data_IF_870055660150
#
_entry.id   IF_870055660150
#
_cell.length_a   1.000
_cell.length_b   1.000
_cell.length_c   1.000
_cell.angle_alpha   90.00
_cell.angle_beta   90.00
_cell.angle_gamma   90.00
#
_symmetry.space_group_name_H-M   'P 1'
#
loop_
_entity.id
_entity.type
_entity.pdbx_description
1 polymer ?
#
# COMPACT_ATOMS: atom_id res chain seq x y z
N UNK A 1 14.35 35.42 -68.95
CA UNK A 1 13.98 36.62 -68.89
C UNK A 1 12.52 35.96 -68.16
N UNK A 2 12.14 36.65 -67.04
CA UNK A 2 11.43 37.60 -66.24
C UNK A 2 9.75 37.95 -66.78
N UNK A 3 8.92 37.66 -65.87
CA UNK A 3 8.38 37.49 -64.76
C UNK A 3 7.25 36.96 -64.36
N UNK A 4 6.90 36.57 -63.43
CA UNK A 4 5.40 35.83 -62.97
C UNK A 4 4.06 36.82 -62.46
N UNK A 5 2.77 36.40 -62.71
CA UNK A 5 1.61 37.08 -61.70
C UNK A 5 0.63 35.77 -61.56
N UNK A 6 0.41 35.01 -60.68
CA UNK A 6 -0.23 35.03 -59.07
C UNK A 6 -1.90 35.04 -59.46
N UNK A 7 -2.68 34.18 -58.87
CA UNK A 7 -3.47 34.38 -58.24
C UNK A 7 -4.68 33.75 -57.67
N UNK A 8 -4.48 31.94 -57.36
CA UNK A 8 -6.01 31.33 -57.18
C UNK A 8 -5.80 30.08 -55.61
N UNK A 9 -4.86 31.15 -55.03
CA UNK A 9 -4.28 29.99 -53.77
C UNK A 9 -4.73 30.28 -52.58
N UNK A 10 -5.49 31.98 -52.61
CA UNK A 10 -5.98 32.45 -51.41
C UNK A 10 -7.30 32.03 -50.62
N UNK A 11 -8.30 31.57 -51.51
CA UNK A 11 -9.68 31.68 -51.42
C UNK A 11 -9.89 30.25 -50.49
N UNK A 12 -9.55 29.34 -50.61
CA UNK A 12 -9.31 28.03 -50.16
C UNK A 12 -8.95 27.64 -48.37
N UNK A 13 -7.80 28.54 -48.42
CA UNK A 13 -7.28 28.52 -47.14
C UNK A 13 -7.72 29.19 -46.07
N UNK A 14 -8.66 30.19 -46.50
CA UNK A 14 -9.63 30.98 -45.54
C UNK A 14 -10.63 30.15 -45.15
N UNK A 15 -11.38 29.14 -46.04
CA UNK A 15 -12.48 28.54 -45.54
C UNK A 15 -12.54 27.67 -44.69
N UNK A 16 -11.25 26.81 -44.55
CA UNK A 16 -10.83 25.45 -43.84
C UNK A 16 -10.58 26.27 -42.69
N UNK A 17 -9.65 27.20 -42.35
CA UNK A 17 -9.52 28.20 -41.25
C UNK A 17 -10.92 28.66 -40.09
N UNK A 18 -11.72 28.99 -40.72
CA UNK A 18 -13.13 29.65 -40.36
C UNK A 18 -14.18 28.34 -39.95
N UNK A 19 -14.57 27.48 -40.50
CA UNK A 19 -14.64 26.10 -39.66
C UNK A 19 -14.21 25.25 -38.95
N UNK A 20 -12.75 24.99 -38.96
CA UNK A 20 -12.22 24.56 -37.58
C UNK A 20 -12.61 25.85 -35.94
N UNK A 21 -12.50 27.20 -36.80
CA UNK A 21 -12.86 28.19 -35.19
C UNK A 21 -14.61 27.93 -34.74
N UNK A 22 -15.30 27.71 -35.22
CA UNK A 22 -16.53 27.31 -35.07
C UNK A 22 -16.61 25.88 -34.53
N UNK A 23 -15.99 25.24 -34.88
CA UNK A 23 -16.19 23.94 -33.95
C UNK A 23 -15.73 23.90 -33.23
N UNK A 24 -14.34 24.22 -32.40
CA UNK A 24 -13.57 24.28 -31.16
C UNK A 24 -14.48 25.47 -29.91
N UNK A 25 -14.93 26.24 -30.84
CA UNK A 25 -16.54 26.93 -29.97
C UNK A 25 -17.60 26.88 -29.35
N UNK A 26 -18.03 25.72 -29.95
CA UNK A 26 -19.40 25.11 -29.61
C UNK A 26 -18.98 23.85 -29.00
N UNK A 27 -17.99 23.16 -28.66
CA UNK A 27 -17.46 22.27 -27.67
C UNK A 27 -16.55 22.74 -26.40
N UNK A 28 -16.83 23.99 -26.09
CA UNK A 28 -16.39 24.92 -24.84
C UNK A 28 -17.47 25.02 -24.12
N UNK A 29 -18.77 25.26 -23.83
CA UNK A 29 -19.41 25.65 -23.45
C UNK A 29 -20.49 24.80 -22.36
N UNK A 30 -19.88 23.62 -22.24
CA UNK A 30 -20.23 22.55 -21.01
C UNK A 30 -19.84 22.15 -20.10
N UNK A 31 -19.53 22.63 -19.26
CA UNK A 31 -18.66 21.93 -18.20
C UNK A 31 -18.58 22.49 -16.94
N UNK A 32 -19.82 22.27 -15.74
CA UNK A 32 -19.62 23.32 -15.01
C UNK A 32 -18.68 24.05 -13.86
N UNK A 33 -18.30 24.92 -13.60
CA UNK A 33 -17.46 25.18 -12.07
C UNK A 33 -16.20 24.61 -11.80
N UNK A 34 -15.02 24.46 -12.92
CA UNK A 34 -13.65 24.22 -11.84
C UNK A 34 -13.12 25.65 -11.14
N UNK A 35 -12.96 25.54 -10.49
CA UNK A 35 -12.69 26.59 -9.11
C UNK A 35 -11.15 26.80 -9.56
N UNK A 36 -10.44 28.06 -10.83
CA UNK A 36 -9.46 28.23 -11.27
C UNK A 36 -8.13 28.70 -9.76
N UNK A 37 -7.63 27.79 -9.16
CA UNK A 37 -6.80 28.06 -8.41
C UNK A 37 -5.24 28.29 -9.22
N UNK A 38 -5.34 29.71 -9.45
CA UNK A 38 -3.92 30.08 -10.11
C UNK A 38 -2.57 29.43 -9.30
N UNK A 39 -1.92 28.48 -10.10
CA UNK A 39 -0.94 28.15 -10.05
C UNK A 39 -0.29 28.90 -10.48
N UNK A 40 0.33 29.67 -9.43
CA UNK A 40 2.14 30.20 -9.59
C UNK A 40 3.03 29.01 -9.38
N UNK A 41 4.07 29.64 -10.66
CA UNK A 41 5.12 28.52 -10.97
C UNK A 41 5.79 28.47 -9.64
N UNK A 42 6.15 27.41 -9.29
CA UNK A 42 6.99 27.18 -7.91
C UNK A 42 8.45 27.80 -7.92
N UNK A 43 8.43 28.92 -7.49
CA UNK A 43 9.60 29.90 -7.34
C UNK A 43 10.33 28.96 -6.14
N UNK A 44 11.81 28.42 -6.21
CA UNK A 44 12.83 28.32 -5.29
C UNK A 44 12.03 27.45 -4.27
N UNK A 45 12.78 25.96 -4.17
CA UNK A 45 12.12 25.18 -3.39
C UNK A 45 12.84 26.13 -2.12
N UNK A 46 11.90 26.34 -0.88
CA UNK A 46 11.84 26.69 0.34
C UNK A 46 13.20 25.46 0.66
N UNK A 47 14.43 25.90 0.99
CA UNK A 47 15.09 25.12 1.43
C UNK A 47 14.32 25.34 2.89
N UNK A 48 13.89 24.16 3.24
CA UNK A 48 14.07 23.66 5.07
C UNK A 48 15.00 24.33 5.67
N UNK A 49 15.02 25.06 6.78
CA UNK A 49 16.20 25.94 7.36
C UNK A 49 17.05 24.67 8.15
N UNK A 50 18.16 24.61 7.28
CA UNK A 50 19.55 24.43 8.64
C UNK A 50 19.29 24.64 9.90
N UNK A 51 18.10 23.85 10.60
CA UNK A 51 18.80 23.93 12.06
C UNK A 51 18.07 22.45 12.66
N UNK A 52 19.15 20.77 12.20
CA UNK A 52 18.86 20.03 12.94
C UNK A 52 20.22 19.14 13.46
N UNK A 53 21.20 20.08 13.75
CA UNK A 53 22.65 19.34 14.29
C UNK A 53 22.47 19.21 15.73
N UNK A 54 21.38 18.90 16.57
CA UNK A 54 21.72 18.24 17.60
C UNK A 54 19.66 17.25 18.04
N UNK A 55 19.78 16.74 16.93
CA UNK A 55 18.16 15.87 18.15
C UNK A 55 18.69 14.75 18.03
N UNK A 56 18.40 14.29 19.10
CA UNK A 56 18.59 12.48 18.98
C UNK A 56 18.41 11.44 17.96
N UNK A 57 19.16 10.54 17.59
CA UNK A 57 18.34 9.37 16.78
C UNK A 57 17.29 8.26 17.39
N UNK A 58 16.98 8.01 16.26
CA UNK A 58 15.88 6.80 16.27
C UNK A 58 16.76 5.75 15.23
N UNK A 59 16.94 4.89 16.06
CA UNK A 59 17.21 3.37 14.90
C UNK A 59 16.33 2.67 14.97
N UNK A 60 16.67 1.58 13.78
CA UNK A 60 15.60 0.55 14.18
C UNK A 60 16.38 -0.60 12.71
N UNK A 61 16.17 -1.86 13.78
CA UNK A 61 16.45 -3.05 12.94
C UNK A 61 15.66 -3.81 11.93
N UNK A 62 15.40 -3.57 10.88
CA UNK A 62 14.67 -3.45 9.45
C UNK A 62 14.98 -5.26 9.29
N UNK A 63 14.12 -5.70 9.22
CA UNK A 63 14.29 -6.93 8.51
C UNK A 63 12.51 -7.78 8.09
N UNK A 64 12.81 -8.63 7.24
CA UNK A 64 11.71 -9.38 6.39
C UNK A 64 11.62 -9.05 5.14
N UNK A 65 10.12 -9.02 4.74
CA UNK A 65 9.83 -8.44 3.49
C UNK A 65 8.97 -7.58 3.37
N UNK A 66 8.57 -7.01 2.47
CA UNK A 66 7.85 -5.75 2.11
C UNK A 66 6.85 -5.47 3.26
N UNK A 67 5.86 -6.13 3.48
CA UNK A 67 4.73 -5.69 4.78
C UNK A 67 5.67 -5.36 5.93
N UNK A 68 6.32 -6.06 6.47
CA UNK A 68 7.16 -6.23 7.26
C UNK A 68 7.86 -4.59 7.66
N UNK A 69 8.68 -4.82 6.28
CA UNK A 69 9.42 -3.25 6.07
C UNK A 69 8.16 -1.81 6.33
N UNK A 70 7.20 -2.43 5.84
CA UNK A 70 6.29 -1.18 5.93
C UNK A 70 5.33 -1.12 7.82
N UNK A 71 5.45 -2.29 8.50
CA UNK A 71 5.15 -1.66 9.94
C UNK A 71 6.09 -1.09 10.52
N UNK A 72 7.69 -1.70 10.36
CA UNK A 72 8.46 -1.12 10.95
C UNK A 72 8.71 0.45 10.44
N UNK A 73 8.67 0.73 9.32
CA UNK A 73 8.64 1.99 8.96
C UNK A 73 7.96 2.75 9.99
N UNK A 74 6.23 2.46 9.62
CA UNK A 74 5.78 3.41 10.01
C UNK A 74 5.63 3.65 11.56
N UNK A 75 6.10 2.30 12.26
CA UNK A 75 6.18 2.57 13.58
C UNK A 75 7.56 3.48 13.43
N UNK A 76 8.56 3.69 13.06
CA UNK A 76 10.06 4.13 13.12
C UNK A 76 9.55 5.53 12.92
N UNK A 77 8.69 6.45 11.87
CA UNK A 77 7.78 7.21 11.27
C UNK A 77 7.01 8.00 12.73
N UNK A 78 6.37 7.15 13.43
CA UNK A 78 5.21 7.59 14.20
C UNK A 78 6.17 8.02 15.44
N UNK A 79 7.11 7.00 15.73
CA UNK A 79 7.92 7.45 17.54
C UNK A 79 9.08 8.33 17.35
N UNK A 80 9.79 8.68 16.08
CA UNK A 80 10.24 9.51 15.68
C UNK A 80 9.71 11.20 15.56
N UNK A 81 8.98 11.22 15.40
CA UNK A 81 8.16 12.29 15.51
C UNK A 81 7.06 12.65 16.89
N UNK A 82 6.73 11.57 17.36
CA UNK A 82 6.09 11.71 18.72
C UNK A 82 7.13 12.01 19.37
N UNK A 83 8.22 11.86 19.82
CA UNK A 83 9.43 11.85 20.19
C UNK A 83 10.52 12.90 19.80
N UNK A 84 10.26 13.84 19.13
CA UNK A 84 11.26 14.79 18.35
C UNK A 84 12.64 13.86 18.23
N UNK A 85 12.48 12.73 17.69
CA UNK A 85 13.53 11.74 16.83
C UNK A 85 14.21 12.52 15.57
N UNK A 86 15.51 11.88 15.21
CA UNK A 86 15.97 12.26 13.87
C UNK A 86 15.48 10.33 13.68
N UNK A 87 14.07 10.04 12.35
CA UNK A 87 14.64 8.61 12.19
C UNK A 87 15.75 8.26 11.35
N UNK A 88 16.64 6.97 11.01
CA UNK A 88 17.73 6.59 10.86
C UNK A 88 17.38 5.60 9.53
N UNK A 89 16.80 5.68 8.70
CA UNK A 89 16.70 4.82 7.30
C UNK A 89 17.81 3.78 6.90
N UNK A 90 17.56 2.72 6.25
CA UNK A 90 18.65 1.78 5.17
C UNK A 90 18.57 3.28 4.13
N UNK A 91 20.30 2.81 3.98
CA UNK A 91 21.00 3.51 2.13
C UNK A 91 20.23 2.41 1.31
N UNK A 92 19.67 3.09 0.34
CA UNK A 92 19.05 2.97 -0.74
C UNK A 92 17.81 2.06 -0.41
N UNK A 93 16.87 2.38 1.06
CA UNK A 93 16.00 1.77 1.42
C UNK A 93 14.68 1.24 0.67
N UNK A 94 14.84 -0.15 0.63
CA UNK A 94 13.91 -0.65 -0.58
C UNK A 94 12.35 -0.15 -0.75
N UNK A 95 11.57 0.35 0.44
CA UNK A 95 10.27 0.97 0.17
C UNK A 95 10.40 2.34 -0.52
N UNK A 96 11.79 2.90 -0.79
CA UNK A 96 11.70 4.49 -1.11
C UNK A 96 11.93 3.93 -2.67
N UNK A 97 11.65 2.88 -3.29
CA UNK A 97 11.95 2.48 -4.71
C UNK A 97 10.18 2.30 -5.00
N UNK A 98 9.36 2.00 -4.27
CA UNK A 98 8.05 1.83 -4.41
C UNK A 98 6.97 2.65 -3.60
N UNK A 99 7.39 3.91 -2.63
CA UNK A 99 6.43 4.47 -2.11
C UNK A 99 6.82 5.87 -1.95
N UNK A 100 5.92 6.90 -2.37
CA UNK A 100 6.46 8.61 -1.92
C UNK A 100 6.80 8.56 -0.65
N UNK A 101 7.80 7.95 0.16
CA UNK A 101 8.35 8.29 1.33
C UNK A 101 8.88 9.33 1.75
N UNK A 102 8.76 9.99 3.06
CA UNK A 102 9.62 11.46 3.10
C UNK A 102 11.00 11.30 2.96
N UNK A 103 11.68 12.10 1.58
CA UNK A 103 13.00 12.59 2.10
C UNK A 103 14.06 13.03 3.05
N UNK A 104 14.47 12.54 3.17
CA UNK A 104 15.70 12.79 4.61
C UNK A 104 17.00 13.09 3.53
N UNK A 105 17.74 14.17 3.80
CA UNK A 105 18.76 14.31 3.90
C UNK A 105 20.23 13.15 3.70
N UNK A 106 20.29 13.16 2.16
CA UNK A 106 21.68 11.56 2.47
C UNK A 106 22.68 11.72 2.80
N UNK A 107 23.08 13.06 3.33
CA UNK A 107 24.87 13.11 3.91
C UNK A 107 24.42 12.99 5.15
N UNK A 108 23.56 13.65 6.06
CA UNK A 108 23.00 13.33 7.25
C UNK A 108 22.13 11.61 7.82
N UNK A 109 21.85 11.10 6.84
CA UNK A 109 21.63 10.06 7.04
C UNK A 109 22.82 9.05 7.00
N UNK A 110 24.05 9.56 6.12
CA UNK A 110 25.09 8.43 6.14
C UNK A 110 25.84 9.08 7.01
N UNK A 111 26.10 10.22 7.74
CA UNK A 111 26.97 10.70 8.83
C UNK A 111 26.19 9.82 10.76
N UNK A 112 25.46 10.15 10.17
CA UNK A 112 24.44 9.33 11.76
C UNK A 112 24.00 7.89 11.91
N UNK A 113 23.99 7.48 10.92
CA UNK A 113 23.82 6.14 10.58
C UNK A 113 24.98 5.10 11.77
N UNK A 114 26.25 5.59 11.86
CA UNK A 114 27.32 4.61 12.55
C UNK A 114 27.04 4.99 14.02
N UNK A 115 26.15 6.20 14.58
CA UNK A 115 25.51 6.46 16.32
C UNK A 115 25.01 5.64 16.34
N UNK A 116 24.36 4.50 15.30
CA UNK A 116 23.04 3.35 15.68
C UNK A 116 23.95 2.44 16.69
N UNK A 117 24.84 2.00 16.01
CA UNK A 117 25.45 1.19 16.44
C UNK A 117 26.33 1.39 18.24
N UNK A 118 26.15 2.91 18.28
CA UNK A 118 27.21 2.86 19.81
C UNK A 118 25.58 2.79 20.84
N UNK A 119 24.83 2.84 20.53
CA UNK A 119 22.82 3.10 21.23
C UNK A 119 23.27 1.10 21.69
N UNK A 120 23.86 0.99 23.39
CA UNK A 120 23.10 -0.02 23.95
C UNK A 120 22.57 0.25 25.48
N UNK A 121 21.69 -0.20 25.93
CA UNK A 121 21.17 -1.72 25.36
C UNK A 121 19.99 -1.61 23.92
N UNK A 122 19.43 -2.41 23.01
CA UNK A 122 18.58 -1.91 22.49
C UNK A 122 17.68 -2.09 22.70
N UNK A 123 16.38 -1.14 22.55
CA UNK A 123 14.56 -1.61 22.69
C UNK A 123 14.23 -2.58 22.54
N UNK A 124 13.66 -3.35 22.71
CA UNK A 124 13.33 -4.58 22.39
C UNK A 124 11.27 -4.52 22.26
N UNK A 125 11.23 -5.16 21.45
CA UNK A 125 9.62 -5.68 21.56
C UNK A 125 9.74 -6.94 22.40
N UNK A 126 8.29 -6.38 22.80
CA UNK A 126 7.97 -7.94 24.13
C UNK A 126 7.04 -8.75 23.08
N UNK A 127 6.07 -8.24 21.97
CA UNK A 127 5.27 -8.82 21.56
C UNK A 127 5.31 -8.67 19.65
N UNK A 128 5.81 -9.41 18.73
CA UNK A 128 5.72 -9.06 17.64
C UNK A 128 4.19 -7.94 16.89
N UNK A 129 3.07 -8.93 16.79
CA UNK A 129 1.96 -8.88 16.95
C UNK A 129 1.00 -7.95 17.94
N UNK A 130 1.42 -7.72 18.54
CA UNK A 130 0.99 -6.09 19.73
C UNK A 130 1.60 -5.10 19.75
N UNK A 131 0.86 -4.23 20.66
CA UNK A 131 0.66 -2.93 21.50
C UNK A 131 1.53 -2.87 22.55
N UNK A 132 3.27 -2.38 22.43
CA UNK A 132 3.80 -2.56 23.28
C UNK A 132 4.11 -0.81 23.67
N UNK A 133 2.90 -0.44 24.84
CA UNK A 133 2.88 0.38 26.01
C UNK A 133 4.27 0.95 26.28
N UNK A 134 5.09 0.33 26.24
CA UNK A 134 6.71 0.95 26.80
C UNK A 134 7.36 1.66 25.84
N UNK A 135 6.98 1.81 24.86
CA UNK A 135 7.29 2.43 23.36
C UNK A 135 7.56 4.01 23.72
N UNK A 136 5.65 4.30 24.15
CA UNK A 136 5.39 5.66 24.09
C UNK A 136 6.20 5.98 24.96
N UNK A 137 6.31 5.06 26.32
CA UNK A 137 6.74 6.16 27.91
C UNK A 137 8.65 6.03 27.29
N UNK A 138 9.39 5.78 26.77
CA UNK A 138 10.35 6.29 26.80
C UNK A 138 10.81 7.48 26.68
N UNK A 139 12.37 7.82 27.45
CA UNK A 139 12.50 9.10 27.58
C UNK A 139 12.52 10.07 25.83
N UNK A 140 11.87 11.44 25.86
CA UNK A 140 12.50 11.83 24.56
C UNK A 140 13.97 12.62 24.49
N UNK A 141 14.57 12.65 25.08
CA UNK A 141 15.93 13.60 25.06
C UNK A 141 17.20 12.51 25.27
N UNK A 142 17.21 11.47 24.31
CA UNK A 142 17.93 10.40 23.92
C UNK A 142 17.75 9.36 23.10
N UNK A 143 19.13 9.26 21.90
CA UNK A 143 18.75 8.34 21.05
C UNK A 143 18.55 6.85 21.20
N UNK A 144 17.58 6.30 20.51
CA UNK A 144 17.12 4.86 20.71
C UNK A 144 17.33 4.43 19.71
N UNK A 145 17.70 2.93 19.86
CA UNK A 145 18.07 1.98 18.57
C UNK A 145 16.97 0.50 19.13
N UNK A 146 15.49 0.23 18.13
CA UNK A 146 14.31 -0.51 18.75
C UNK A 146 14.95 -1.62 17.62
N UNK A 147 14.06 -3.23 18.06
CA UNK A 147 14.80 -4.09 17.44
C UNK A 147 12.83 -4.87 17.76
N UNK A 148 12.46 -5.07 16.58
CA UNK A 148 11.03 -5.80 16.36
C UNK A 148 10.55 -5.82 15.11
N UNK A 149 9.25 -5.88 14.99
CA UNK A 149 8.47 -5.67 13.94
C UNK A 149 7.48 -4.74 13.99
N UNK A 150 7.03 -4.43 15.15
CA UNK A 150 6.23 -3.45 15.53
C UNK A 150 4.74 -3.51 14.60
N UNK A 151 4.09 -4.76 14.60
CA UNK A 151 2.76 -4.97 13.92
C UNK A 151 1.78 -4.78 14.29
N UNK A 152 1.43 -3.74 14.85
CA UNK A 152 0.19 -3.10 15.33
C UNK A 152 0.06 -1.94 15.06
N UNK A 153 -1.37 -1.72 14.48
CA UNK A 153 -1.86 -0.54 14.20
C UNK A 153 -1.92 0.76 15.15
N UNK A 154 -1.87 0.34 16.49
CA UNK A 154 -1.85 1.25 17.79
C UNK A 154 -0.60 1.92 17.76
N UNK A 155 -0.29 1.72 17.08
CA UNK A 155 1.77 2.37 16.99
C UNK A 155 2.05 3.50 16.21
N UNK A 156 0.22 3.60 15.12
CA UNK A 156 0.28 5.12 14.69
C UNK A 156 -0.95 6.05 14.45
N UNK A 157 -1.76 5.20 15.86
CA UNK A 157 -3.18 5.59 16.17
C UNK A 157 -3.33 7.41 15.90
N UNK A 158 -3.74 8.44 15.28
CA UNK A 158 -3.83 9.71 15.32
C UNK A 158 -2.93 10.25 14.34
N UNK A 159 -2.12 9.28 13.29
CA UNK A 159 -1.31 9.41 12.46
C UNK A 159 -1.85 8.71 10.91
N UNK A 160 -3.12 8.20 10.83
CA UNK A 160 -3.61 7.48 9.71
C UNK A 160 -3.83 7.96 8.27
N UNK A 161 -4.10 8.97 8.80
CA UNK A 161 -3.76 10.20 7.27
C UNK A 161 -2.11 10.41 6.81
N UNK A 162 -1.39 10.17 7.49
CA UNK A 162 -0.07 10.68 7.26
C UNK A 162 0.12 9.50 6.66
N UNK A 163 0.36 8.53 7.32
CA UNK A 163 0.67 6.46 7.03
C UNK A 163 0.17 6.30 5.26
N UNK A 164 -0.92 6.63 5.74
CA UNK A 164 -1.60 6.81 3.95
C UNK A 164 -0.94 7.55 3.11
N UNK A 165 -0.78 8.53 2.89
CA UNK A 165 -0.23 9.40 2.40
C UNK A 165 1.34 8.91 2.19
N UNK A 166 2.22 8.35 3.25
CA UNK A 166 3.24 8.22 3.19
C UNK A 166 3.39 6.64 2.05
N UNK A 167 2.10 5.79 2.28
CA UNK A 167 2.38 4.32 1.34
C UNK A 167 1.46 4.67 0.19
N UNK A 168 1.46 5.59 -0.36
CA UNK A 168 0.75 5.59 -1.84
C UNK A 168 1.94 5.28 -2.79
N UNK A 169 1.95 4.12 -3.41
CA UNK A 169 2.97 4.29 -4.81
C UNK A 169 3.06 4.94 -5.62
N UNK A 170 4.59 5.05 -5.77
CA UNK A 170 5.21 5.77 -7.24
C UNK A 170 4.45 5.89 -8.21
N UNK A 171 4.51 7.02 -9.06
CA UNK A 171 3.33 6.89 -10.04
C UNK A 171 3.45 5.91 -11.14
N UNK A 172 4.54 5.57 -11.36
CA UNK A 172 4.92 4.23 -12.77
C UNK A 172 4.27 3.44 -12.36
N UNK A 173 4.61 2.80 -10.95
CA UNK A 173 4.44 1.40 -10.34
C UNK A 173 2.35 1.76 -10.60
N UNK A 174 2.46 2.84 -10.01
CA UNK A 174 0.79 3.07 -9.96
C UNK A 174 -0.46 2.82 -11.31
N UNK A 175 0.64 3.42 -12.58
CA UNK A 175 -0.02 3.07 -13.52
C UNK A 175 0.12 1.65 -14.21
N UNK A 176 1.17 1.19 -13.83
CA UNK A 176 1.12 -0.17 -14.52
C UNK A 176 0.59 -1.34 -14.13
N UNK A 177 0.27 -0.70 -12.39
CA UNK A 177 -0.54 -1.59 -11.80
C UNK A 177 -2.63 -1.05 -12.35
N UNK A 178 -2.45 -0.19 -12.87
CA UNK A 178 -3.94 0.39 -13.45
C UNK A 178 -3.84 -0.23 -14.59
N UNK A 179 -2.98 -0.22 -15.23
CA UNK A 179 -3.17 -0.62 -16.51
C UNK A 179 -3.30 -2.74 -16.72
N UNK A 180 -2.68 -3.02 -15.71
CA UNK A 180 -3.04 -4.53 -15.53
C UNK A 180 -4.67 -5.09 -14.74
N UNK A 181 -4.92 -4.18 -14.27
CA UNK A 181 -6.08 -4.42 -13.26
C UNK A 181 -7.25 -3.98 -13.93
N UNK A 182 -6.83 -2.93 -15.11
CA UNK A 182 -8.01 -2.57 -16.35
C UNK A 182 -8.26 -3.54 -17.55
N UNK A 183 -7.09 -3.85 -17.67
CA UNK A 183 -7.14 -5.39 -18.52
C UNK A 183 -7.90 -6.56 -18.18
N UNK A 184 -7.47 -6.81 -17.50
CA UNK A 184 -8.00 -8.20 -16.31
C UNK A 184 -9.43 -8.20 -16.49
N UNK A 185 -9.36 -7.13 -15.84
CA UNK A 185 -11.14 -6.84 -15.63
C UNK A 185 -11.77 -6.70 -16.91
N UNK A 186 -11.37 -5.50 -18.06
CA UNK A 186 -12.04 -5.68 -19.10
C UNK A 186 -12.32 -7.05 -19.70
N UNK A 187 -11.17 -7.84 -19.62
CA UNK A 187 -11.91 -9.55 -19.94
C UNK A 187 -12.68 -10.27 -19.50
N UNK A 188 -13.06 -9.89 -18.42
CA UNK A 188 -14.23 -10.14 -17.30
C UNK A 188 -15.29 -9.54 -17.75
N UNK A 189 -15.51 -8.13 -18.61
CA UNK A 189 -16.72 -7.65 -18.94
C UNK A 189 -16.87 -6.46 -18.09
N UNK A 190 -16.26 -6.23 -16.82
CA UNK A 190 -16.24 -4.86 -16.30
C UNK A 190 -16.45 -3.81 -16.99
N UNK A 191 -17.29 -2.71 -16.69
CA UNK A 191 -17.80 -1.59 -17.46
C UNK A 191 -17.45 0.17 -16.52
N UNK A 192 -16.76 -0.10 -15.63
CA UNK A 192 -16.33 0.68 -14.61
C UNK A 192 -17.53 1.43 -13.93
N UNK A 193 -18.52 0.45 -14.16
CA UNK A 193 -19.97 0.94 -13.62
C UNK A 193 -20.23 1.43 -12.17
N UNK A 194 -21.36 1.79 -11.12
CA UNK A 194 -21.35 2.01 -9.93
C UNK A 194 -22.04 0.87 -9.09
N UNK A 195 -22.18 0.13 -10.92
CA UNK A 195 -23.15 -1.65 -10.50
C UNK A 195 -21.55 -2.41 -10.38
N UNK A 196 -20.79 -2.46 -10.40
CA UNK A 196 -19.56 -2.99 -10.10
C UNK A 196 -19.03 -2.98 -8.94
N UNK A 197 -18.34 -4.16 -8.69
CA UNK A 197 -17.47 -4.17 -7.55
C UNK A 197 -16.14 -5.14 -7.45
N UNK A 198 -14.83 -4.64 -7.26
CA UNK A 198 -13.83 -5.20 -7.17
C UNK A 198 -13.88 -5.74 -6.26
N UNK A 199 -13.06 -7.19 -5.86
CA UNK A 199 -12.92 -7.69 -4.56
C UNK A 199 -11.14 -7.87 -4.94
N UNK A 200 -10.23 -8.12 -3.73
CA UNK A 200 -8.81 -8.22 -3.75
C UNK A 200 -8.81 -9.62 -2.91
N UNK A 201 -8.22 -10.62 -3.77
CA UNK A 201 -8.16 -12.11 -3.11
C UNK A 201 -6.46 -12.45 -2.72
N UNK A 202 -5.59 -12.38 -1.17
CA UNK A 202 -4.33 -12.30 -0.67
C UNK A 202 -4.40 -13.69 -0.44
N UNK A 203 -3.90 -14.81 -0.68
CA UNK A 203 -3.23 -15.94 -0.39
C UNK A 203 -1.83 -16.20 0.13
N UNK A 204 -2.09 -16.09 1.21
CA UNK A 204 -0.37 -16.53 2.06
C UNK A 204 -0.20 -18.31 2.30
N UNK A 205 0.35 -19.15 1.00
CA UNK A 205 0.33 -20.34 1.44
C UNK A 205 1.80 -20.53 1.34
N UNK A 206 2.61 -20.47 0.12
CA UNK A 206 3.85 -21.64 -0.07
C UNK A 206 4.92 -21.55 1.05
N UNK A 207 5.23 -20.87 1.47
CA UNK A 207 6.43 -20.63 2.33
C UNK A 207 5.97 -21.42 3.27
N UNK A 208 4.59 -21.17 3.95
CA UNK A 208 3.83 -21.43 5.10
C UNK A 208 3.93 -22.86 5.79
N UNK A 209 3.75 -23.14 3.99
CA UNK A 209 3.89 -25.05 3.89
C UNK A 209 4.88 -25.50 4.57
N UNK A 210 5.96 -24.87 4.71
CA UNK A 210 7.42 -25.35 5.03
C UNK A 210 7.27 -25.80 6.59
N UNK A 211 8.06 -26.66 7.05
CA UNK A 211 7.93 -27.68 8.14
C UNK A 211 8.26 -26.77 9.14
N UNK A 212 9.29 -26.01 9.68
CA UNK A 212 9.58 -25.20 9.76
C UNK A 212 8.68 -23.78 10.55
N UNK A 213 7.74 -23.02 9.32
CA UNK A 213 7.47 -22.26 10.08
C UNK A 213 5.60 -22.46 10.15
N UNK A 214 5.49 -23.74 10.20
CA UNK A 214 4.43 -24.45 10.69
C UNK A 214 4.53 -24.97 12.20
N UNK A 215 5.74 -25.56 12.51
CA UNK A 215 5.85 -25.95 13.88
C UNK A 215 6.52 -24.68 14.29
N UNK A 216 6.80 -23.45 13.96
CA UNK A 216 6.50 -22.05 14.43
C UNK A 216 5.37 -21.81 14.82
N UNK A 217 4.37 -22.22 14.30
CA UNK A 217 2.80 -21.99 14.67
C UNK A 217 1.86 -21.11 12.92
N UNK A 218 2.57 -21.17 12.02
CA UNK A 218 1.89 -20.42 10.85
C UNK A 218 0.82 -21.52 10.04
N UNK A 219 -0.44 -20.26 9.98
CA UNK A 219 -1.95 -21.20 9.43
C UNK A 219 -1.72 -20.62 8.11
N UNK A 220 -2.40 -21.63 6.93
CA UNK A 220 -2.74 -21.04 6.03
C UNK A 220 -4.31 -21.68 6.10
N UNK A 221 -5.20 -20.70 5.57
CA UNK A 221 -6.87 -21.54 4.88
C UNK A 221 -6.68 -22.14 3.79
N UNK A 222 -8.00 -22.94 4.24
CA UNK A 222 -8.50 -23.77 3.34
C UNK A 222 -9.28 -23.28 2.16
N UNK A 223 -9.81 -23.98 0.98
CA UNK A 223 -10.21 -23.38 0.10
C UNK A 223 -12.04 -22.63 0.43
N UNK A 224 -12.50 -23.70 2.14
CA UNK A 224 -13.72 -22.85 2.17
C UNK A 224 -13.70 -21.69 2.57
N UNK A 225 -12.66 -21.10 3.48
CA UNK A 225 -12.32 -19.96 3.74
C UNK A 225 -12.85 -18.89 2.81
N UNK A 226 -12.09 -19.03 1.44
CA UNK A 226 -12.05 -18.33 0.12
C UNK A 226 -13.50 -18.38 -0.07
N UNK A 227 -13.97 -19.26 -0.52
CA UNK A 227 -15.59 -19.33 -1.31
C UNK A 227 -16.22 -18.54 -0.23
N UNK A 228 -16.34 -18.79 0.79
CA UNK A 228 -17.16 -18.32 2.01
C UNK A 228 -17.12 -16.72 2.01
N UNK A 229 -15.45 -16.13 1.62
CA UNK A 229 -15.78 -15.33 1.93
C UNK A 229 -16.12 -14.29 0.65
N UNK A 230 -15.90 -14.82 -0.40
CA UNK A 230 -16.16 -14.48 -2.30
C UNK A 230 -17.86 -14.25 -1.94
N UNK A 231 -18.64 -15.31 -1.05
CA UNK A 231 -19.84 -15.49 -1.07
C UNK A 231 -20.40 -14.49 0.15
N UNK A 232 -19.79 -14.09 1.02
CA UNK A 232 -20.06 -12.49 1.59
C UNK A 232 -20.23 -11.62 1.26
N UNK A 233 -18.94 -11.07 0.43
CA UNK A 233 -19.37 -10.21 -0.86
C UNK A 233 -20.37 -10.54 -1.68
N UNK A 234 -21.05 -11.37 -2.65
CA UNK A 234 -21.42 -11.32 -3.21
C UNK A 234 -23.10 -11.37 -2.70
N UNK A 235 -23.19 -11.41 -1.26
CA UNK A 235 -24.37 -11.18 -0.79
C UNK A 235 -24.52 -9.59 -0.19
N UNK A 236 -23.63 -9.00 0.41
CA UNK A 236 -23.48 -7.59 0.74
C UNK A 236 -23.78 -6.61 -0.31
N UNK A 237 -23.26 -7.09 -1.42
CA UNK A 237 -23.43 -6.77 -2.76
C UNK A 237 -24.57 -7.36 -3.81
N UNK A 238 -25.82 -7.89 -3.28
CA UNK A 238 -26.21 -8.60 -4.16
C UNK A 238 -26.86 -7.82 -5.16
N UNK A 239 -26.91 -6.87 -5.56
CA UNK A 239 -27.24 -5.84 -6.31
C UNK A 239 -26.72 -4.94 -7.37
N UNK A 240 -25.29 -6.02 -7.55
CA UNK A 240 -24.28 -5.43 -8.07
C UNK A 240 -23.24 -6.54 -8.18
N UNK A 241 -22.78 -6.31 -9.71
CA UNK A 241 -21.75 -7.64 -10.54
C UNK A 241 -20.63 -7.08 -9.35
N UNK A 242 -20.10 -8.73 -9.02
CA UNK A 242 -18.87 -8.90 -8.10
C UNK A 242 -17.59 -9.17 -8.75
N UNK A 243 -16.58 -8.59 -9.20
CA UNK A 243 -15.30 -9.64 -9.44
C UNK A 243 -14.23 -9.82 -8.26
N UNK A 244 -13.79 -10.48 -8.84
CA UNK A 244 -12.08 -10.93 -7.90
C UNK A 244 -11.36 -10.81 -8.14
N UNK A 245 -10.17 -10.69 -8.16
CA UNK A 245 -8.34 -10.01 -8.20
C UNK A 245 -7.63 -10.98 -7.54
N UNK A 246 -6.70 -11.78 -7.42
CA UNK A 246 -6.38 -12.89 -6.34
C UNK A 246 -4.84 -13.03 -6.97
N UNK A 247 -4.09 -12.57 -5.79
CA UNK A 247 -2.44 -12.34 -6.15
C UNK A 247 -2.23 -13.79 -4.46
N UNK A 248 -1.62 -14.77 -4.85
CA UNK A 248 -0.59 -15.86 -4.06
C UNK A 248 0.59 -15.88 -4.51
N UNK A 249 1.56 -16.55 -3.34
CA UNK A 249 2.99 -17.14 -3.44
C UNK A 249 2.36 -18.70 -4.01
N UNK A 250 1.25 -18.95 -3.65
CA UNK A 250 1.39 -20.25 -4.69
C UNK A 250 -0.16 -20.53 -5.09
N UNK A 251 0.42 -19.82 -6.21
CA UNK A 251 -0.94 -19.27 -7.14
C UNK A 251 -1.58 -20.27 -8.25
N UNK A 252 -0.92 -21.52 -8.09
CA UNK A 252 -1.56 -23.06 -9.12
C UNK A 252 -2.30 -23.32 -7.79
N UNK A 253 -2.00 -23.26 -6.30
CA UNK A 253 -2.80 -24.01 -5.59
C UNK A 253 -4.06 -23.11 -5.38
N UNK A 254 -4.37 -21.80 -5.20
CA UNK A 254 -5.42 -21.61 -5.44
C UNK A 254 -6.22 -21.44 -6.83
N UNK A 255 -5.34 -21.15 -8.14
CA UNK A 255 -6.06 -21.59 -9.03
C UNK A 255 -7.18 -23.11 -9.12
N UNK A 256 -6.21 -24.31 -8.67
CA UNK A 256 -6.65 -25.25 -8.83
C UNK A 256 -7.88 -25.62 -7.57
N UNK A 257 -8.41 -24.18 -6.95
CA UNK A 257 -9.08 -24.39 -5.83
C UNK A 257 -10.70 -23.39 -6.18
N UNK A 258 -10.21 -22.69 -7.05
CA UNK A 258 -10.98 -21.49 -7.16
C UNK A 258 -11.41 -21.22 -8.87
N UNK A 259 -10.44 -21.88 -9.48
CA UNK A 259 -10.30 -21.61 -11.02
C UNK A 259 -11.79 -22.00 -11.82
N UNK A 260 -13.00 -22.18 -11.42
CA UNK A 260 -13.96 -22.89 -11.83
C UNK A 260 -14.54 -21.70 -11.79
N UNK A 261 -14.45 -20.66 -11.23
CA UNK A 261 -15.19 -19.56 -10.57
C UNK A 261 -15.18 -18.57 -12.29
N UNK A 262 -16.15 -17.99 -12.67
CA UNK A 262 -16.23 -17.23 -13.97
C UNK A 262 -15.48 -15.88 -13.52
N UNK A 263 -16.09 -15.12 -12.23
CA UNK A 263 -15.65 -13.53 -12.14
C UNK A 263 -14.61 -13.42 -11.23
N UNK A 264 -13.34 -14.70 -11.01
CA UNK A 264 -12.26 -14.26 -10.69
C UNK A 264 -10.72 -14.31 -12.34
N UNK A 265 -9.97 -13.29 -12.07
CA UNK A 265 -8.65 -13.24 -12.47
C UNK A 265 -7.47 -13.47 -10.95
N UNK A 266 -6.76 -14.36 -11.38
CA UNK A 266 -5.22 -14.71 -11.03
C UNK A 266 -3.91 -13.95 -11.67
N UNK A 267 -3.88 -12.73 -10.59
CA UNK A 267 -2.40 -12.50 -10.92
C UNK A 267 -1.25 -13.33 -10.97
N UNK A 268 0.00 -13.21 -12.14
CA UNK A 268 1.01 -14.21 -12.46
C UNK A 268 1.96 -13.33 -12.94
N UNK A 269 3.50 -13.53 -12.53
CA UNK A 269 4.74 -13.10 -13.03
C UNK A 269 4.67 -11.89 -12.46
N UNK A 270 4.42 -11.07 -11.29
CA UNK A 270 4.38 -10.03 -10.90
C UNK A 270 5.58 -9.66 -9.32
N UNK A 271 6.27 -8.92 -9.62
CA UNK A 271 7.21 -8.08 -8.27
C UNK A 271 5.83 -8.31 -7.07
N UNK A 272 6.26 -8.34 -6.17
CA UNK A 272 5.48 -8.20 -4.63
C UNK A 272 4.84 -6.76 -4.69
N UNK A 273 5.52 -5.62 -4.94
CA UNK A 273 5.21 -4.24 -4.75
C UNK A 273 4.08 -4.48 -5.99
N UNK A 274 3.99 -4.65 -7.29
CA UNK A 274 2.95 -4.46 -8.30
C UNK A 274 1.94 -5.34 -7.81
N UNK A 275 2.06 -6.94 -7.30
CA UNK A 275 0.64 -7.18 -6.52
C UNK A 275 -0.01 -6.59 -5.79
N UNK A 276 0.87 -5.99 -4.71
CA UNK A 276 -0.06 -5.46 -3.58
C UNK A 276 -0.27 -3.99 -4.56
N UNK A 277 -0.18 -3.13 -4.82
CA UNK A 277 -0.45 -1.96 -5.78
C UNK A 277 -2.27 -1.92 -6.42
N UNK A 278 -2.24 -3.68 -7.53
CA UNK A 278 -3.02 -4.15 -7.81
C UNK A 278 -4.07 -4.51 -7.05
N UNK A 279 -3.89 -4.96 -6.10
CA UNK A 279 -4.65 -5.28 -4.86
C UNK A 279 -5.63 -3.99 -4.21
N UNK A 280 -4.56 -3.26 -4.05
CA UNK A 280 -4.83 -1.89 -3.04
C UNK A 280 -5.81 -1.07 -3.94
N UNK A 281 -5.99 -1.17 -5.29
CA UNK A 281 -6.94 -0.35 -5.91
C UNK A 281 -8.03 -0.98 -6.04
N UNK A 282 -8.05 -2.00 -5.96
CA UNK A 282 -9.73 -2.91 -5.45
C UNK A 282 -10.41 -2.41 -4.41
N UNK A 283 -11.79 -2.04 -4.54
CA UNK A 283 -12.40 -1.89 -3.75
C UNK A 283 -12.46 -2.33 -2.24
N UNK A 284 -12.18 -3.95 -2.23
CA UNK A 284 -12.64 -4.82 -0.85
C UNK A 284 -11.26 -5.39 -1.09
N UNK A 285 -10.74 -6.35 0.11
CA UNK A 285 -9.64 -6.95 -0.13
C UNK A 285 -10.44 -8.06 1.24
N UNK A 286 -9.96 -9.66 0.60
CA UNK A 286 -9.90 -11.04 1.36
C UNK A 286 -8.51 -11.04 1.49
N UNK A 287 -8.46 -11.24 2.69
CA UNK A 287 -6.77 -11.74 3.50
C UNK A 287 -7.15 -13.04 3.84
N UNK A 288 -5.70 -14.06 3.69
CA UNK A 288 -5.14 -14.73 4.35
C UNK A 288 -4.70 -14.21 5.69
N UNK A 289 -3.59 -15.02 6.14
CA UNK A 289 -2.65 -14.45 7.59
C UNK A 289 -1.47 -14.05 6.53
N UNK A 290 -0.57 -12.86 7.18
CA UNK A 290 0.31 -12.11 7.41
C UNK A 290 0.00 -10.59 6.97
N UNK A 291 1.43 -9.99 6.87
CA UNK A 291 1.33 -8.99 6.82
C UNK A 291 1.12 -8.26 5.22
N UNK A 292 1.83 -9.05 4.53
CA UNK A 292 1.06 -8.49 3.08
C UNK A 292 -0.45 -7.91 2.50
N UNK A 293 -1.04 -9.16 3.17
CA UNK A 293 -2.37 -8.80 2.71
C UNK A 293 -3.17 -7.75 3.82
N UNK A 294 -2.52 -7.73 4.87
CA UNK A 294 -2.99 -6.77 5.97
C UNK A 294 -2.81 -5.51 5.11
N UNK A 295 -1.45 -5.09 4.65
CA UNK A 295 -0.89 -3.88 3.77
C UNK A 295 -2.27 -3.65 2.72
N UNK A 296 -2.33 -4.40 2.47
CA UNK A 296 -3.38 -4.48 1.12
C UNK A 296 -4.43 -4.01 1.59
N UNK A 297 -5.24 -4.69 2.51
CA UNK A 297 -6.63 -4.18 3.20
C UNK A 297 -6.58 -3.10 3.72
N UNK A 298 -5.56 -2.67 4.05
CA UNK A 298 -5.35 -1.11 5.20
C UNK A 298 -5.41 -0.35 3.45
N UNK A 299 -4.78 -0.29 2.85
CA UNK A 299 -4.58 0.74 1.75
C UNK A 299 -5.95 0.41 0.93
N UNK A 300 -6.72 -0.48 0.51
CA UNK A 300 -8.14 -0.33 -0.32
C UNK A 300 -9.01 -0.25 0.37
N UNK A 301 -9.06 1.07 1.42
CA UNK A 301 -9.94 1.62 2.39
C UNK A 301 -11.71 1.14 2.07
N UNK A 302 -11.94 -0.02 2.06
CA UNK A 302 -13.68 -0.59 1.54
C UNK A 302 -13.32 -1.71 2.59
N UNK A 303 -14.58 -2.39 2.74
CA UNK A 303 -14.49 -3.95 3.15
C UNK A 303 -13.28 -4.74 3.26
N UNK A 304 -12.59 -5.19 4.69
CA UNK A 304 -11.72 -6.31 4.57
C UNK A 304 -12.32 -7.35 5.12
N UNK A 305 -12.38 -8.78 4.63
CA UNK A 305 -12.16 -9.69 5.41
C UNK A 305 -11.09 -10.37 5.28
N UNK A 306 -10.69 -10.97 6.88
CA UNK A 306 -9.91 -11.94 7.78
C UNK A 306 -9.96 -13.20 7.90
N UNK A 307 -9.11 -13.94 7.78
CA UNK A 307 -8.93 -15.25 8.35
C UNK A 307 -8.82 -14.95 9.42
N UNK A 308 -9.27 -15.95 10.50
CA UNK A 308 -9.62 -15.52 11.99
C UNK A 308 -8.61 -16.58 12.61
N UNK A 309 -8.25 -17.27 12.08
CA UNK A 309 -7.22 -18.37 13.01
C UNK A 309 -6.00 -18.01 12.16
N UNK A 310 -5.65 -16.85 12.50
CA UNK A 310 -4.25 -16.59 12.18
C UNK A 310 -3.05 -17.03 12.47
N UNK A 311 -2.89 -17.98 13.90
CA UNK A 311 -1.91 -18.67 14.53
C UNK A 311 -2.43 -20.22 14.92
N UNK A 312 -1.38 -21.33 14.83
CA UNK A 312 -1.72 -22.84 15.89
C UNK A 312 -1.86 -22.46 17.50
N UNK A 313 -3.06 -22.50 18.13
CA UNK A 313 -3.27 -22.20 19.32
C UNK A 313 -1.96 -22.90 20.06
N UNK A 314 -1.43 -22.47 21.06
CA UNK A 314 0.08 -22.89 21.63
C UNK A 314 1.26 -22.94 21.21
N UNK A 315 1.65 -22.68 20.09
CA UNK A 315 2.46 -22.30 19.43
C UNK A 315 3.76 -21.46 19.77
N UNK A 316 4.50 -21.30 18.82
CA UNK A 316 5.72 -19.91 19.64
C UNK A 316 5.23 -18.53 18.47
N UNK A 317 4.52 -18.68 17.80
CA UNK A 317 3.76 -17.70 16.69
C UNK A 317 2.44 -17.11 17.49
N UNK A 318 1.79 -17.64 18.28
CA UNK A 318 0.96 -17.49 19.13
C UNK A 318 0.58 -16.72 20.28
N UNK A 319 2.83 -16.76 20.68
CA UNK A 319 3.09 -16.03 21.77
C UNK A 319 3.51 -14.66 21.33
N UNK A 320 3.41 -14.27 20.08
CA UNK A 320 3.68 -13.29 19.43
C UNK A 320 2.37 -12.40 19.25
N UNK A 321 1.29 -12.91 20.11
CA UNK A 321 0.30 -11.94 20.41
C UNK A 321 0.48 -11.79 22.11
N UNK A 322 -0.29 -10.58 21.98
CA UNK A 322 -0.14 -10.74 23.74
C UNK A 322 -1.33 -11.22 24.66
N UNK A 323 -1.34 -12.20 25.45
CA UNK A 323 -2.46 -13.16 25.92
C UNK A 323 -3.61 -13.60 24.75
N UNK A 324 -2.60 -14.03 23.13
CA UNK A 324 -3.17 -14.43 22.46
C UNK A 324 -4.34 -13.19 21.37
N UNK A 325 -4.49 -12.24 22.07
CA UNK A 325 -5.22 -10.95 21.36
C UNK A 325 -5.09 -10.77 19.86
N UNK A 326 -5.46 -10.66 19.40
CA UNK A 326 -5.00 -10.54 17.65
C UNK A 326 -5.52 -9.05 17.27
N UNK A 327 -6.22 -8.16 18.04
CA UNK A 327 -6.95 -7.21 17.76
C UNK A 327 -6.00 -6.14 18.18
N UNK A 328 -5.04 -6.01 18.31
CA UNK A 328 -3.96 -5.34 18.36
C UNK A 328 -3.10 -5.38 16.88
N UNK A 329 -3.31 -6.45 15.96
CA UNK A 329 -2.70 -6.44 14.93
C UNK A 329 -3.86 -6.46 13.97
N UNK A 330 -4.61 -6.86 13.80
CA UNK A 330 -6.27 -6.27 13.18
C UNK A 330 -6.69 -5.37 13.64
N UNK A 331 -6.72 -4.55 12.29
CA UNK A 331 -7.50 -2.98 12.41
C UNK A 331 -8.88 -3.03 12.54
N UNK A 332 -9.42 -1.67 13.34
CA UNK A 332 -10.65 -2.07 13.57
C UNK A 332 -11.75 -2.11 12.60
N UNK A 333 -12.48 -2.64 12.94
CA UNK A 333 -13.82 -3.03 11.72
C UNK A 333 -13.58 -3.69 10.47
N UNK A 334 -12.34 -4.88 10.79
CA UNK A 334 -12.49 -5.84 9.63
C UNK A 334 -13.39 -7.11 10.20
N UNK A 335 -13.75 -7.79 9.34
CA UNK A 335 -14.26 -9.22 9.46
C UNK A 335 -13.86 -10.29 9.20
N UNK A 336 -14.43 -11.24 10.57
CA UNK A 336 -13.09 -12.13 10.46
C UNK A 336 -14.01 -13.74 10.40
N UNK A 337 -13.83 -14.68 9.64
CA UNK A 337 -14.33 -15.66 8.55
C UNK A 337 -13.57 -16.80 8.95
N UNK A 338 -14.36 -17.85 9.03
CA UNK A 338 -13.37 -19.30 8.86
C UNK A 338 -13.78 -20.46 7.41
#
# INVERSE_FOLDING_TARGET
MRYFTKSTLGGFIVFLLTTIILLQHIYLKQIPNVVTVKQSLPQESSKVPLTQTNKPIACLVFGGRLGNLMFQYAFLHVISRSKNLYPIVPERFELSNYFALPEYESHEQYRRRQECDQIQPMEQERWACSYDEKFPKLATNKSIYFHGYFQSWKYWTGYEDEIRQMFTFNSDILEEARDKLSEVLNEMGYEDSPNDVVVAIHSRRGDYLRKDLKEFGYITPNASYYRNAMEFFRKKFHDKRVFFVAASNDINWLRGQLGKEENIFFLQNNPPFIDMAVLSLCNHVIMSSGTFGWWAGWMSRGTVVYYKHLYTPGSIYASTFRNGDVMDFIYPGWIGLS
#
